data_IF_259061142186
#
_entry.id   IF_259061142186
#
_cell.length_a   1.000
_cell.length_b   1.000
_cell.length_c   1.000
_cell.angle_alpha   90.00
_cell.angle_beta   90.00
_cell.angle_gamma   90.00
#
_symmetry.space_group_name_H-M   'P 1'
#
loop_
_entity.id
_entity.type
_entity.pdbx_description
1 polymer ?
#
# COMPACT_ATOMS: atom_id res chain seq x y z
N UNK A 1 -17.09 36.84 -59.82
CA UNK A 1 -16.45 35.78 -59.99
C UNK A 1 -15.08 35.27 -58.82
N UNK A 2 -14.51 36.73 -58.39
CA UNK A 2 -13.23 36.65 -57.89
C UNK A 2 -13.13 36.88 -56.08
N UNK A 3 -13.99 36.62 -55.80
CA UNK A 3 -14.06 37.46 -54.15
C UNK A 3 -13.91 35.89 -53.35
N UNK A 4 -14.92 35.01 -53.68
CA UNK A 4 -15.23 33.67 -52.76
C UNK A 4 -13.88 32.27 -52.62
N UNK A 5 -13.19 32.24 -53.80
CA UNK A 5 -11.82 31.64 -53.55
C UNK A 5 -10.83 32.46 -52.98
N UNK A 6 -10.70 33.68 -52.79
CA UNK A 6 -9.70 34.47 -52.00
C UNK A 6 -9.78 34.36 -50.73
N UNK A 7 -11.22 33.85 -50.20
CA UNK A 7 -11.67 33.75 -48.91
C UNK A 7 -11.31 32.29 -48.18
N UNK A 8 -11.60 31.81 -49.18
CA UNK A 8 -11.62 29.88 -49.01
C UNK A 8 -10.30 29.60 -48.52
N UNK A 9 -8.99 30.11 -49.32
CA UNK A 9 -7.61 30.18 -49.37
C UNK A 9 -6.78 30.30 -47.38
N UNK A 10 -7.88 31.45 -47.50
CA UNK A 10 -7.44 32.28 -45.93
C UNK A 10 -7.96 30.90 -44.41
N UNK A 11 -8.98 31.04 -44.69
CA UNK A 11 -9.31 29.71 -44.07
C UNK A 11 -8.77 28.57 -43.58
N UNK A 12 -8.07 28.11 -44.95
CA UNK A 12 -7.59 27.10 -44.76
C UNK A 12 -6.19 27.26 -44.21
N UNK A 13 -5.08 27.88 -44.78
CA UNK A 13 -4.34 29.06 -43.68
C UNK A 13 -3.90 28.64 -42.58
N UNK A 14 -5.05 29.42 -41.82
CA UNK A 14 -5.37 29.33 -40.56
C UNK A 14 -5.36 28.24 -39.89
N UNK A 15 -6.26 27.28 -40.26
CA UNK A 15 -6.21 25.72 -40.35
C UNK A 15 -5.12 24.92 -39.54
N UNK A 16 -4.09 25.38 -40.77
CA UNK A 16 -2.67 24.76 -40.54
C UNK A 16 -1.44 24.81 -39.36
N UNK A 17 -2.40 26.15 -38.51
CA UNK A 17 -1.51 26.89 -37.65
C UNK A 17 -1.49 26.37 -36.42
N UNK A 18 -2.98 25.21 -35.73
CA UNK A 18 -3.26 25.24 -34.31
C UNK A 18 -2.92 23.69 -34.65
N UNK A 19 -1.63 23.15 -34.90
CA UNK A 19 -1.43 22.25 -34.23
C UNK A 19 -0.53 22.40 -33.19
N UNK A 20 -1.33 22.81 -31.97
CA UNK A 20 -0.71 22.78 -30.73
C UNK A 20 -0.14 21.38 -30.44
N UNK A 21 1.02 22.01 -30.26
CA UNK A 21 2.42 20.53 -29.78
C UNK A 21 1.63 20.67 -28.46
N UNK A 22 1.03 19.60 -27.69
CA UNK A 22 1.00 18.97 -26.58
C UNK A 22 2.47 18.79 -26.29
N UNK A 23 3.19 19.34 -25.79
CA UNK A 23 4.31 19.25 -24.76
C UNK A 23 4.28 18.47 -23.87
N UNK A 24 3.72 17.41 -23.68
CA UNK A 24 2.87 16.73 -22.41
C UNK A 24 4.63 16.98 -21.52
N UNK A 25 5.22 17.27 -20.15
CA UNK A 25 5.83 17.54 -19.42
C UNK A 25 6.39 15.70 -19.11
N UNK A 26 7.13 15.04 -19.40
CA UNK A 26 6.92 13.51 -19.04
C UNK A 26 7.50 13.37 -17.65
N UNK A 27 6.76 12.71 -16.78
CA UNK A 27 6.91 11.94 -15.64
C UNK A 27 8.60 11.35 -16.05
N UNK A 28 9.23 11.29 -14.69
CA UNK A 28 10.28 10.65 -15.27
C UNK A 28 10.53 9.24 -14.80
N UNK A 29 11.09 8.53 -14.98
CA UNK A 29 11.20 7.03 -14.83
C UNK A 29 11.50 6.63 -13.27
N UNK A 30 12.43 7.17 -12.93
CA UNK A 30 12.52 7.15 -11.26
C UNK A 30 11.12 7.51 -10.27
N UNK A 31 10.39 8.58 -11.20
CA UNK A 31 8.85 8.65 -10.38
C UNK A 31 7.97 7.63 -10.70
N UNK A 32 8.10 7.47 -12.06
CA UNK A 32 7.07 5.79 -12.20
C UNK A 32 7.69 4.80 -11.52
N UNK A 33 8.71 4.07 -11.26
CA UNK A 33 9.06 2.98 -10.74
C UNK A 33 9.25 3.12 -9.09
N UNK A 34 9.74 4.11 -8.36
CA UNK A 34 9.73 4.65 -6.97
C UNK A 34 8.73 4.27 -6.35
N UNK A 35 8.86 4.01 -5.32
CA UNK A 35 7.63 2.96 -4.61
C UNK A 35 6.76 3.92 -3.84
N UNK A 36 5.64 3.87 -3.85
CA UNK A 36 4.93 5.42 -3.48
C UNK A 36 4.70 5.66 -2.04
N UNK A 37 5.14 6.93 -2.03
CA UNK A 37 5.10 7.36 -0.34
C UNK A 37 4.06 6.80 0.50
N UNK A 38 2.76 6.48 0.37
CA UNK A 38 1.86 5.64 0.80
C UNK A 38 1.10 4.70 -0.10
N UNK A 39 0.68 3.30 0.29
CA UNK A 39 -0.18 2.12 0.03
C UNK A 39 -1.39 1.92 0.88
N UNK A 40 -1.70 1.18 0.67
CA UNK A 40 -2.38 0.25 1.36
C UNK A 40 -3.01 1.19 2.72
N UNK A 41 -3.86 2.15 2.75
CA UNK A 41 -3.91 3.07 3.66
C UNK A 41 -5.54 2.57 3.97
N UNK A 42 -5.60 2.52 5.31
CA UNK A 42 -6.55 1.58 5.84
C UNK A 42 -7.21 1.99 7.11
N UNK A 43 -8.40 2.32 7.73
CA UNK A 43 -8.95 2.89 8.59
C UNK A 43 -8.77 1.75 10.12
N UNK A 44 -8.95 1.90 11.02
CA UNK A 44 -8.91 1.23 12.05
C UNK A 44 -11.00 1.09 12.25
N UNK A 45 -11.64 -0.28 12.94
CA UNK A 45 -12.54 -0.31 12.75
C UNK A 45 -13.48 0.46 13.90
N UNK A 46 -12.78 1.49 14.73
CA UNK A 46 -13.45 2.08 15.32
C UNK A 46 -13.31 3.53 14.70
N UNK A 47 -12.41 3.92 13.61
CA UNK A 47 -12.62 4.96 12.88
C UNK A 47 -11.56 5.76 13.40
N UNK A 48 -10.43 5.78 14.70
CA UNK A 48 -9.71 6.43 15.23
C UNK A 48 -8.63 6.43 14.62
N UNK A 49 -8.15 5.25 13.96
CA UNK A 49 -6.24 4.96 13.71
C UNK A 49 -6.30 4.50 12.30
N UNK A 50 -5.66 5.25 11.69
CA UNK A 50 -5.11 5.26 10.19
C UNK A 50 -3.92 3.97 10.06
N UNK A 51 -4.10 3.40 9.21
CA UNK A 51 -2.30 2.29 9.35
C UNK A 51 -2.14 2.99 7.48
N UNK A 52 -1.12 2.51 7.00
CA UNK A 52 -0.65 2.62 5.58
C UNK A 52 0.43 2.26 6.05
N UNK A 53 1.33 1.85 4.51
CA UNK A 53 2.30 0.89 4.24
C UNK A 53 3.46 2.07 3.76
N UNK A 54 4.62 2.28 3.89
CA UNK A 54 5.70 3.47 3.84
C UNK A 54 7.54 3.01 3.75
N UNK A 55 7.71 3.27 3.06
CA UNK A 55 9.54 2.90 3.45
C UNK A 55 10.00 3.81 4.51
N UNK A 56 10.92 2.73 5.20
CA UNK A 56 11.20 3.15 6.23
C UNK A 56 12.49 3.87 5.84
N UNK A 57 13.37 4.09 7.11
CA UNK A 57 14.70 4.95 6.61
C UNK A 57 15.88 4.28 5.38
N UNK A 58 15.32 2.47 5.46
CA UNK A 58 16.31 2.07 4.80
C UNK A 58 15.76 1.47 3.00
N UNK A 59 14.42 2.26 3.28
CA UNK A 59 13.76 2.21 1.64
C UNK A 59 12.73 0.65 1.95
N UNK A 60 12.55 0.04 3.46
CA UNK A 60 12.41 -1.03 3.46
C UNK A 60 10.28 -0.74 3.32
N UNK A 61 9.34 -1.21 2.92
CA UNK A 61 7.93 -0.62 3.38
C UNK A 61 7.62 -1.51 4.54
N UNK A 62 6.91 -0.08 5.50
CA UNK A 62 6.65 -1.31 6.73
C UNK A 62 5.20 -0.59 7.12
N UNK A 63 4.84 -1.16 8.38
CA UNK A 63 3.65 -0.28 8.49
C UNK A 63 3.97 1.11 9.40
N UNK A 64 3.09 1.92 9.17
CA UNK A 64 2.96 3.39 10.03
C UNK A 64 1.27 3.54 10.61
N UNK A 65 1.45 4.26 11.49
CA UNK A 65 -0.18 4.50 12.09
C UNK A 65 0.15 5.46 12.20
N UNK A 66 -1.16 6.06 12.17
CA UNK A 66 -1.33 7.29 12.80
C UNK A 66 -2.98 7.77 13.38
N UNK A 67 -3.33 8.37 14.33
CA UNK A 67 -4.41 8.83 14.70
C UNK A 67 -4.84 9.76 13.57
N UNK A 68 -6.27 9.74 13.46
CA UNK A 68 -6.91 10.76 12.34
C UNK A 68 -7.06 12.07 12.05
N UNK A 69 -6.56 12.72 13.93
CA UNK A 69 -6.37 13.87 13.82
C UNK A 69 -4.83 14.35 14.00
N UNK A 70 -3.82 13.54 14.20
CA UNK A 70 -2.90 13.53 14.21
C UNK A 70 -1.72 14.08 13.18
N UNK A 71 -0.77 14.44 12.89
CA UNK A 71 0.14 15.29 12.13
C UNK A 71 1.52 14.03 12.11
N UNK A 72 1.88 13.67 12.98
CA UNK A 72 2.58 12.51 13.09
C UNK A 72 2.31 11.48 13.37
N UNK A 73 3.52 10.44 12.25
CA UNK A 73 3.01 9.11 12.57
C UNK A 73 4.02 8.48 13.02
N UNK A 74 3.81 7.14 13.45
CA UNK A 74 4.37 5.85 14.42
C UNK A 74 5.30 4.39 13.34
N UNK A 75 6.17 4.95 13.28
CA UNK A 75 6.30 3.19 12.31
C UNK A 75 6.43 2.52 13.52
N UNK A 76 5.36 1.05 13.09
CA UNK A 76 4.71 -0.54 14.15
C UNK A 76 5.04 -1.63 13.80
N UNK A 77 6.14 -1.63 12.71
CA UNK A 77 6.74 -2.73 11.87
C UNK A 77 8.08 -2.45 11.53
N UNK A 78 8.82 -3.21 12.00
CA UNK A 78 10.62 -2.99 11.49
C UNK A 78 11.22 -4.20 10.85
N UNK A 79 10.46 -4.89 9.98
CA UNK A 79 11.09 -5.74 9.23
C UNK A 79 12.05 -5.64 8.00
N UNK A 80 12.75 -6.31 7.44
CA UNK A 80 13.48 -6.22 6.72
C UNK A 80 13.27 -6.51 5.22
N UNK A 81 12.52 -7.22 5.13
CA UNK A 81 11.35 -7.47 3.64
C UNK A 81 9.86 -6.49 4.08
N UNK A 82 9.86 -5.90 2.56
CA UNK A 82 8.47 -5.60 2.27
C UNK A 82 7.12 -6.22 2.78
N UNK A 83 6.70 -5.51 3.58
CA UNK A 83 5.01 -5.59 3.65
C UNK A 83 4.71 -5.33 2.40
N UNK A 84 3.52 -6.45 2.59
CA UNK A 84 2.65 -6.32 1.01
C UNK A 84 1.17 -5.78 1.09
N UNK A 85 0.81 -6.18 2.51
CA UNK A 85 -0.66 -6.05 2.48
C UNK A 85 -0.97 -5.89 3.87
N UNK A 86 -1.93 -5.05 4.68
CA UNK A 86 -2.49 -5.19 6.09
C UNK A 86 -3.81 -4.79 6.32
N UNK A 87 -4.52 -5.50 7.40
CA UNK A 87 -5.95 -5.38 7.34
C UNK A 87 -6.23 -4.82 8.52
N UNK A 88 -6.96 -4.24 8.71
CA UNK A 88 -7.46 -4.33 10.41
C UNK A 88 -8.48 -5.05 11.05
N UNK A 89 -8.31 -5.72 11.85
CA UNK A 89 -9.84 -6.62 12.95
C UNK A 89 -10.41 -5.34 13.15
N UNK A 90 -11.32 -6.37 13.27
CA UNK A 90 -12.63 -5.81 13.91
C UNK A 90 -12.32 -5.52 15.58
N UNK A 91 -10.91 -5.67 16.33
CA UNK A 91 -10.31 -5.04 17.40
C UNK A 91 -9.53 -3.94 16.77
N UNK A 92 -9.81 -2.95 17.66
CA UNK A 92 -8.86 -1.34 17.46
C UNK A 92 -7.75 -0.99 17.29
N UNK A 93 -7.07 -1.78 17.96
CA UNK A 93 -5.30 -2.34 17.84
C UNK A 93 -4.92 -3.16 17.54
N UNK A 94 -5.54 -4.09 16.66
CA UNK A 94 -5.26 -5.00 16.21
C UNK A 94 -5.25 -5.27 14.46
N UNK A 95 -4.01 -5.33 14.20
CA UNK A 95 -3.98 -5.51 12.35
C UNK A 95 -3.59 -7.04 12.32
N UNK A 96 -3.71 -7.31 10.96
CA UNK A 96 -3.02 -8.51 10.32
C UNK A 96 -2.50 -7.94 9.41
N UNK A 97 -1.32 -8.54 9.19
CA UNK A 97 -0.47 -7.73 7.65
C UNK A 97 0.20 -9.53 6.85
N UNK A 98 0.81 -8.82 5.44
CA UNK A 98 1.17 -10.33 4.80
C UNK A 98 2.44 -9.57 4.44
N UNK A 99 3.47 -10.52 4.65
CA UNK A 99 4.83 -10.62 3.93
C UNK A 99 5.32 -11.77 2.76
N UNK A 100 5.62 -11.51 2.47
CA UNK A 100 6.35 -12.38 1.46
C UNK A 100 7.92 -12.32 1.56
N UNK A 101 8.82 -13.43 1.38
CA UNK A 101 9.97 -13.94 1.31
C UNK A 101 10.92 -14.33 0.19
N UNK A 102 11.55 -13.40 -0.43
CA UNK A 102 12.61 -13.05 -1.31
C UNK A 102 11.76 -14.02 -2.52
N UNK A 103 10.52 -12.97 -2.99
CA UNK A 103 9.63 -13.82 -4.25
C UNK A 103 9.16 -14.67 -4.27
N UNK A 104 8.77 -15.51 -3.00
CA UNK A 104 8.53 -16.96 -3.06
C UNK A 104 6.69 -17.04 -3.38
N UNK A 105 6.43 -15.99 -3.18
CA UNK A 105 4.75 -16.06 -3.16
C UNK A 105 4.03 -17.03 -2.22
N UNK A 106 4.92 -16.98 -1.31
CA UNK A 106 4.02 -17.79 0.32
C UNK A 106 4.01 -16.60 0.99
N UNK A 107 2.85 -16.00 1.43
CA UNK A 107 2.58 -15.06 1.82
C UNK A 107 2.81 -15.57 3.22
N UNK A 108 3.37 -15.34 4.28
CA UNK A 108 3.27 -15.47 5.64
C UNK A 108 2.38 -14.54 6.03
N UNK A 109 1.38 -14.85 7.23
CA UNK A 109 0.46 -14.04 7.72
C UNK A 109 0.92 -14.15 9.27
N UNK A 110 1.08 -12.45 9.80
CA UNK A 110 1.38 -12.21 11.01
C UNK A 110 0.22 -11.20 11.65
N UNK A 111 -0.14 -10.98 12.99
CA UNK A 111 -0.97 -10.61 13.60
C UNK A 111 0.16 -9.50 14.87
N UNK A 112 -0.72 -8.50 14.69
CA UNK A 112 0.54 -7.73 15.81
C UNK A 112 -0.93 -6.57 16.36
N UNK A 113 -0.17 -6.20 17.38
CA UNK A 113 -1.25 -5.35 18.83
C UNK A 113 -0.79 -3.87 18.18
N UNK A 114 -1.19 -3.18 18.27
CA UNK A 114 -0.16 -1.66 17.82
C UNK A 114 -0.02 -1.09 19.17
N UNK A 115 -0.96 -1.11 20.17
CA UNK A 115 -0.65 -0.27 21.50
C UNK A 115 0.29 -1.40 22.57
N UNK A 116 0.60 -2.14 21.95
CA UNK A 116 2.31 -2.96 22.90
C UNK A 116 3.01 -2.75 22.26
N UNK A 117 3.35 -2.13 20.79
CA UNK A 117 4.36 -1.82 20.42
C UNK A 117 5.34 -0.52 20.95
N UNK A 118 6.69 -1.07 21.61
CA UNK A 118 7.18 0.20 22.38
C UNK A 118 8.17 0.70 21.72
N UNK A 119 8.20 2.07 22.14
CA UNK A 119 9.19 3.23 21.11
C UNK A 119 10.48 2.89 21.25
N UNK A 120 11.43 1.71 21.20
CA UNK A 120 12.16 0.83 21.24
C UNK A 120 12.33 0.42 19.85
N UNK A 121 12.54 1.24 18.69
CA UNK A 121 12.33 0.84 17.23
C UNK A 121 13.06 -0.42 16.85
N UNK A 122 12.78 -1.69 17.28
CA UNK A 122 13.36 -2.42 17.18
C UNK A 122 12.15 -4.07 16.43
N UNK A 123 12.26 -4.76 15.88
CA UNK A 123 11.86 -6.36 15.86
C UNK A 123 11.38 -6.69 17.16
N UNK A 124 12.17 -6.97 17.98
CA UNK A 124 11.96 -7.46 19.14
C UNK A 124 10.99 -7.26 19.79
N UNK A 125 10.40 -5.89 19.46
CA UNK A 125 9.77 -5.08 20.29
C UNK A 125 8.55 -4.84 20.04
N UNK A 126 7.87 -5.56 18.95
CA UNK A 126 6.63 -5.48 18.24
C UNK A 126 5.76 -6.58 18.85
N UNK A 127 6.08 -6.98 19.86
CA UNK A 127 5.08 -8.76 20.30
C UNK A 127 4.40 -9.18 19.02
N UNK A 128 4.94 -9.33 17.73
CA UNK A 128 4.41 -10.28 17.15
C UNK A 128 3.88 -11.35 17.08
N UNK A 129 2.89 -11.52 16.48
CA UNK A 129 2.28 -13.17 16.75
C UNK A 129 2.54 -13.53 15.38
N UNK A 130 2.53 -14.82 14.73
CA UNK A 130 3.20 -15.34 13.61
C UNK A 130 1.67 -15.98 13.76
N UNK A 131 0.84 -15.97 12.63
CA UNK A 131 0.03 -16.53 12.46
C UNK A 131 0.05 -18.09 11.47
N UNK A 132 0.92 -17.82 10.37
CA UNK A 132 1.87 -18.47 9.48
C UNK A 132 2.81 -18.70 9.18
N UNK A 133 4.11 -18.90 9.44
CA UNK A 133 5.50 -18.18 8.57
C UNK A 133 6.22 -19.48 8.42
N UNK A 134 5.68 -20.51 7.71
CA UNK A 134 6.70 -21.96 7.91
C UNK A 134 6.67 -21.97 6.40
N UNK A 135 8.03 -22.29 5.74
CA UNK A 135 8.58 -22.19 4.22
C UNK A 135 7.68 -22.94 3.49
N UNK A 136 6.82 -22.59 2.09
CA UNK A 136 6.29 -23.12 1.58
C UNK A 136 4.81 -22.95 2.04
N UNK A 137 4.37 -22.85 3.03
CA UNK A 137 3.55 -22.22 3.71
C UNK A 137 2.60 -21.15 3.17
N UNK A 138 1.59 -20.80 2.56
CA UNK A 138 0.72 -19.64 2.66
C UNK A 138 -0.59 -19.67 3.07
N UNK A 139 -0.88 -18.21 3.69
CA UNK A 139 -1.89 -18.36 4.30
C UNK A 139 -2.12 -16.66 3.98
N UNK A 140 -3.97 -16.56 4.17
CA UNK A 140 -4.49 -15.72 4.07
C UNK A 140 -5.82 -15.59 4.50
N UNK A 141 -6.23 -14.38 4.83
CA UNK A 141 -7.82 -14.05 5.27
C UNK A 141 -8.88 -13.80 4.19
N UNK A 142 -9.63 -14.92 4.36
CA UNK A 142 -10.58 -14.94 3.15
C UNK A 142 -11.86 -14.54 3.92
N UNK A 143 -12.20 -14.19 4.95
CA UNK A 143 -13.23 -13.28 5.65
C UNK A 143 -12.97 -12.53 6.82
N UNK A 144 -13.07 -11.50 6.60
CA UNK A 144 -12.74 -10.20 7.95
C UNK A 144 -14.16 -9.60 8.08
N UNK A 145 -14.37 -9.50 9.18
CA UNK A 145 -16.04 -8.65 9.48
C UNK A 145 -15.39 -7.62 10.42
N UNK A 146 -15.36 -6.35 10.05
CA UNK A 146 -14.93 -5.51 10.83
C UNK A 146 -15.81 -5.23 12.20
N UNK A 147 -16.97 -5.77 12.61
CA UNK A 147 -17.63 -6.21 13.94
C UNK A 147 -17.84 -6.83 14.62
N UNK A 148 -17.01 -7.85 13.96
CA UNK A 148 -17.18 -9.60 14.56
C UNK A 148 -15.28 -10.02 14.70
N UNK A 149 -14.77 -10.10 16.21
CA UNK A 149 -13.27 -10.37 16.32
C UNK A 149 -12.98 -11.05 15.52
N UNK A 150 -13.49 -12.51 15.22
CA UNK A 150 -13.35 -13.52 14.04
C UNK A 150 -12.82 -13.53 13.00
N UNK A 151 -11.61 -14.03 12.52
CA UNK A 151 -10.97 -13.82 11.15
C UNK A 151 -11.22 -15.21 10.64
N UNK A 152 -11.85 -15.79 9.71
CA UNK A 152 -11.55 -16.84 8.40
C UNK A 152 -10.32 -16.72 7.89
N UNK A 153 -9.36 -17.54 8.31
CA UNK A 153 -8.04 -18.07 7.59
C UNK A 153 -7.74 -19.26 6.90
N UNK A 154 -7.30 -18.95 5.56
CA UNK A 154 -7.00 -19.97 4.72
C UNK A 154 -5.46 -20.49 4.75
N UNK A 155 -4.80 -21.64 4.84
CA UNK A 155 -3.99 -22.08 5.03
C UNK A 155 -3.75 -23.95 4.68
N UNK A 156 -2.50 -23.77 3.83
CA UNK A 156 -1.91 -24.99 3.00
C UNK A 156 -1.36 -25.72 4.20
N UNK A 157 -0.79 -25.64 5.10
CA UNK A 157 0.00 -26.51 6.06
C UNK A 157 -0.02 -27.77 5.76
N UNK A 158 -1.33 -28.30 5.57
CA UNK A 158 -1.51 -29.86 5.30
C UNK A 158 -1.08 -30.33 4.05
N UNK A 159 -0.46 -29.60 2.74
CA UNK A 159 0.14 -29.77 1.75
C UNK A 159 1.26 -28.33 0.94
N UNK A 160 1.96 -28.08 2.05
CA UNK A 160 3.28 -27.03 1.46
C UNK A 160 3.61 -26.99 -0.08
N UNK A 161 3.37 -25.98 -0.76
CA UNK A 161 4.09 -26.16 -2.16
C UNK A 161 5.41 -25.27 -2.23
#
# INVERSE_FOLDING_TARGET
>A
MGTAIQRLFLIVLYRLLLVVWIDAKLISREQLFSDPAYSEVTLSADGKTIAYLSPDKNGIRNVFVRCVTCKESQQVTFDHTDINSIEWTAVSDIIVYYQDTDGDENDRLYKLNISEVSSSSTKDSQNLVSISDQPKVKAFVIANNRRDPRLLVAINDNNPQ
#
